data_IF_299565131483
#
_entry.id   IF_299565131483
#
_cell.length_a   1.000
_cell.length_b   1.000
_cell.length_c   1.000
_cell.angle_alpha   90.00
_cell.angle_beta   90.00
_cell.angle_gamma   90.00
#
_symmetry.space_group_name_H-M   'P 1'
#
loop_
_entity.id
_entity.type
_entity.pdbx_description
1 polymer ?
#
# COMPACT_ATOMS: atom_id res chain seq x y z
N UNK A 1 3.36 3.64 -18.73
CA UNK A 1 3.19 3.11 -18.02
C UNK A 1 2.45 3.27 -16.42
N UNK A 2 1.42 2.58 -15.63
CA UNK A 2 0.84 2.28 -15.28
C UNK A 2 1.24 1.77 -13.77
N UNK A 3 0.86 2.66 -12.48
CA UNK A 3 1.10 2.13 -11.19
C UNK A 3 0.25 2.16 -10.34
N UNK A 4 -0.04 1.04 -9.27
CA UNK A 4 -0.95 1.56 -8.30
C UNK A 4 -0.29 1.49 -7.59
N UNK A 5 -0.72 2.69 -6.53
CA UNK A 5 -0.36 2.31 -5.23
C UNK A 5 -1.03 1.91 -4.27
N UNK A 6 -0.79 1.09 -3.30
CA UNK A 6 -1.69 0.88 -2.00
C UNK A 6 -1.06 0.52 -0.81
N UNK A 7 -2.32 1.59 -0.30
CA UNK A 7 -1.69 2.18 1.35
C UNK A 7 -3.26 2.08 2.22
N UNK A 8 -3.10 2.34 3.41
CA UNK A 8 -4.52 1.68 4.13
C UNK A 8 -5.53 3.06 4.43
N UNK A 9 -4.16 4.58 4.38
CA UNK A 9 -4.64 5.85 4.19
C UNK A 9 -4.10 6.71 3.35
N UNK A 10 -4.85 7.65 2.68
CA UNK A 10 -4.21 8.75 1.99
C UNK A 10 -4.59 10.31 1.79
N UNK A 11 -3.61 10.87 1.32
CA UNK A 11 -3.95 12.29 1.34
C UNK A 11 -5.14 12.68 0.31
N UNK A 12 -6.31 13.65 0.78
CA UNK A 12 -6.03 14.40 1.91
C UNK A 12 -6.96 14.00 3.02
N UNK A 13 -6.98 13.08 2.97
CA UNK A 13 -8.32 12.49 4.13
C UNK A 13 -7.27 12.28 5.36
N UNK A 14 -6.02 11.83 5.18
CA UNK A 14 -5.07 11.95 6.74
C UNK A 14 -3.65 12.39 5.47
N UNK A 15 -2.65 13.00 6.58
CA UNK A 15 -1.95 14.08 6.20
C UNK A 15 -0.52 13.63 7.02
N UNK A 16 -0.40 12.05 7.22
CA UNK A 16 0.72 11.37 7.36
C UNK A 16 2.12 11.92 6.61
N UNK A 17 3.19 10.97 7.37
CA UNK A 17 4.66 11.42 6.68
C UNK A 17 4.48 10.17 5.21
N UNK A 18 3.95 8.90 5.08
CA UNK A 18 3.99 8.03 4.61
C UNK A 18 2.91 8.69 3.40
N UNK A 19 1.55 9.18 3.97
CA UNK A 19 0.74 9.87 2.70
C UNK A 19 1.32 10.57 1.93
N UNK A 20 2.09 11.60 2.51
CA UNK A 20 2.83 12.76 1.69
C UNK A 20 4.00 12.17 0.86
N UNK A 21 4.54 11.21 1.11
CA UNK A 21 5.27 9.97 0.78
C UNK A 21 4.76 10.05 -0.94
N UNK A 22 3.87 9.23 -0.83
CA UNK A 22 2.91 8.63 -1.87
C UNK A 22 2.29 9.82 -2.84
N UNK A 23 2.20 10.90 -2.13
CA UNK A 23 1.73 11.92 -2.78
C UNK A 23 2.89 12.22 -4.14
N UNK A 24 4.03 12.45 -3.59
CA UNK A 24 5.59 13.10 -3.70
C UNK A 24 5.86 12.16 -4.79
N UNK A 25 5.52 10.96 -4.96
CA UNK A 25 6.38 10.20 -5.88
C UNK A 25 4.91 10.26 -7.19
N UNK A 26 3.72 10.36 -6.37
CA UNK A 26 2.56 10.03 -7.73
C UNK A 26 2.40 11.38 -8.21
N UNK A 27 3.09 12.54 -7.80
CA UNK A 27 3.20 13.83 -8.77
C UNK A 27 4.23 13.87 -9.29
N UNK A 28 5.79 13.58 -8.94
CA UNK A 28 6.80 13.46 -9.23
C UNK A 28 7.34 12.54 -10.47
N UNK A 29 6.18 11.41 -10.82
CA UNK A 29 6.55 10.65 -11.88
C UNK A 29 5.32 11.08 -12.73
N UNK A 30 4.68 11.96 -12.84
CA UNK A 30 3.26 12.24 -13.45
C UNK A 30 3.91 13.09 -14.84
N UNK A 31 5.14 14.16 -14.60
CA UNK A 31 5.77 14.28 -15.96
C UNK A 31 6.88 13.47 -16.52
N UNK A 32 7.04 12.35 -16.04
CA UNK A 32 7.77 11.09 -17.00
C UNK A 32 6.59 10.33 -17.91
N UNK A 33 5.70 10.63 -18.13
CA UNK A 33 4.22 9.82 -18.34
C UNK A 33 3.80 8.51 -17.49
N UNK A 34 3.88 8.50 -16.69
CA UNK A 34 3.14 7.44 -15.43
C UNK A 34 1.75 7.73 -15.27
N UNK A 35 0.57 7.14 -15.83
CA UNK A 35 -0.16 7.20 -15.02
C UNK A 35 -0.55 6.01 -13.28
N UNK A 36 -1.21 7.40 -12.65
CA UNK A 36 -1.08 6.44 -11.19
C UNK A 36 -2.07 6.44 -10.60
N UNK A 37 -2.73 5.24 -9.98
CA UNK A 37 -4.15 5.64 -9.22
C UNK A 37 -3.72 4.94 -7.93
N UNK A 38 -4.69 5.35 -6.56
CA UNK A 38 -4.02 5.03 -5.24
C UNK A 38 -5.48 4.09 -5.00
N UNK A 39 -5.28 3.16 -4.13
CA UNK A 39 -6.12 2.13 -3.75
C UNK A 39 -6.06 2.09 -2.19
N UNK A 40 -7.01 2.92 -1.28
CA UNK A 40 -6.94 3.20 -0.09
C UNK A 40 -7.91 2.75 0.66
N UNK A 41 -8.17 2.66 1.93
CA UNK A 41 -9.20 2.34 2.69
C UNK A 41 -9.72 3.93 3.23
N UNK A 42 -10.96 4.17 3.88
CA UNK A 42 -11.71 4.79 4.07
C UNK A 42 -13.12 5.17 5.06
N UNK A 43 -13.00 5.56 6.29
CA UNK A 43 -13.94 5.75 7.61
C UNK A 43 -15.49 6.09 6.99
N UNK A 44 -15.29 6.97 5.97
CA UNK A 44 -16.43 7.25 5.33
C UNK A 44 -17.10 6.35 4.85
N UNK A 45 -16.78 6.90 2.91
CA UNK A 45 -17.77 5.63 1.95
C UNK A 45 -16.76 5.04 1.41
N UNK A 46 -17.71 4.81 0.16
CA UNK A 46 -16.52 3.92 -0.97
C UNK A 46 -16.66 5.14 -1.76
N UNK A 47 -15.57 5.40 -2.73
CA UNK A 47 -15.73 6.68 -3.10
C UNK A 47 -14.69 6.42 -4.44
N UNK A 48 -14.60 7.12 -6.11
CA UNK A 48 -13.21 7.22 -6.45
C UNK A 48 -13.19 9.18 -6.72
N UNK A 49 -12.41 9.65 -6.77
CA UNK A 49 -12.14 11.41 -6.90
C UNK A 49 -10.54 11.70 -7.55
N UNK A 50 -9.97 12.50 -8.00
CA UNK A 50 -9.29 13.07 -8.01
C UNK A 50 -8.60 13.93 -7.15
N UNK A 51 -7.09 13.65 -7.03
CA UNK A 51 -6.76 14.62 -6.32
C UNK A 51 -5.11 15.09 -7.06
N UNK A 52 -5.14 16.25 -7.30
CA UNK A 52 -3.71 16.83 -7.56
C UNK A 52 -3.29 16.04 -9.23
N UNK A 53 -4.46 15.27 -9.82
CA UNK A 53 -4.33 14.82 -11.06
C UNK A 53 -4.36 12.94 -10.99
N UNK A 54 -4.39 12.80 -9.33
CA UNK A 54 -4.59 10.80 -9.09
C UNK A 54 -5.41 10.82 -8.67
N UNK A 55 -6.10 9.72 -9.75
CA UNK A 55 -6.97 9.01 -9.33
C UNK A 55 -7.01 8.18 -8.06
N UNK A 56 -7.86 8.61 -6.82
CA UNK A 56 -7.52 7.48 -5.54
C UNK A 56 -8.84 6.99 -5.43
N UNK A 57 -8.72 5.37 -5.03
CA UNK A 57 -10.20 4.72 -5.14
C UNK A 57 -10.13 4.40 -3.58
N UNK A 58 -11.46 5.34 -2.77
CA UNK A 58 -11.25 4.96 -1.20
C UNK A 58 -12.34 4.11 -1.25
N UNK A 59 -12.24 2.96 -0.29
CA UNK A 59 -13.31 2.32 0.02
C UNK A 59 -13.19 1.94 1.20
N UNK A 60 -14.61 2.23 1.61
CA UNK A 60 -15.24 1.80 3.15
C UNK A 60 -14.84 0.54 3.75
N UNK A 61 -14.21 0.92 5.30
CA UNK A 61 -13.86 -0.07 5.63
C UNK A 61 -15.03 -0.77 6.11
N UNK A 62 -15.04 -2.43 6.33
CA UNK A 62 -15.72 -3.59 6.87
C UNK A 62 -15.91 -3.51 8.55
N UNK A 63 -14.58 -3.81 8.76
CA UNK A 63 -13.75 -3.74 10.17
C UNK A 63 -12.74 -3.52 10.37
N UNK A 64 -12.53 -2.92 11.43
CA UNK A 64 -11.32 -2.57 11.87
C UNK A 64 -10.34 -3.31 13.36
N UNK A 65 -9.53 -3.76 13.28
CA UNK A 65 -9.00 -4.49 14.30
C UNK A 65 -7.46 -3.45 14.59
N UNK A 66 -7.02 -3.39 15.68
CA UNK A 66 -5.87 -3.02 15.84
C UNK A 66 -5.18 -1.99 14.86
N UNK A 67 -6.08 -0.87 14.52
CA UNK A 67 -5.93 0.51 13.33
C UNK A 67 -5.57 -0.48 11.89
N UNK A 68 -5.74 -1.92 11.71
CA UNK A 68 -5.69 -2.33 11.02
C UNK A 68 -7.28 -2.64 10.00
N UNK A 69 -7.65 -1.58 9.04
CA UNK A 69 -8.68 -1.75 8.51
C UNK A 69 -9.11 -2.73 7.17
N UNK A 70 -9.96 -3.50 7.57
CA UNK A 70 -10.53 -4.55 6.33
C UNK A 70 -11.78 -4.24 5.37
N UNK A 71 -12.03 -4.57 4.78
CA UNK A 71 -13.18 -4.61 3.61
C UNK A 71 -13.13 -5.74 2.15
N UNK A 72 -14.40 -6.79 1.83
CA UNK A 72 -13.79 -7.41 1.34
C UNK A 72 -14.21 -7.12 -0.50
N UNK A 73 -14.74 -5.20 -0.46
CA UNK A 73 -14.78 -4.89 -1.24
C UNK A 73 -13.13 -4.04 -1.91
N UNK A 74 -12.73 -3.95 -0.86
CA UNK A 74 -11.44 -3.75 -1.26
C UNK A 74 -10.60 -4.91 -2.08
N UNK A 75 -10.47 -5.83 -1.76
CA UNK A 75 -10.02 -7.08 -2.45
C UNK A 75 -10.44 -7.58 -3.97
N UNK A 76 -11.85 -6.86 -4.46
CA UNK A 76 -12.47 -6.90 -5.35
C UNK A 76 -11.75 -5.50 -6.02
N UNK A 77 -12.06 -4.52 -5.70
CA UNK A 77 -11.10 -3.60 -6.19
C UNK A 77 -9.97 -3.74 -6.95
N UNK A 78 -9.20 -4.28 -5.72
CA UNK A 78 -7.54 -4.70 -5.72
C UNK A 78 -7.34 -5.53 -7.02
N UNK A 79 -8.32 -6.78 -7.16
CA UNK A 79 -8.06 -7.29 -8.27
C UNK A 79 -8.21 -6.77 -9.46
N UNK A 80 -9.30 -5.74 -9.84
CA UNK A 80 -9.62 -5.01 -10.85
C UNK A 80 -8.29 -3.87 -11.27
N UNK A 81 -7.88 -3.80 -10.11
CA UNK A 81 -6.93 -2.55 -10.62
C UNK A 81 -5.51 -3.16 -10.62
N UNK A 82 -5.34 -4.46 -10.51
CA UNK A 82 -3.93 -4.77 -10.42
C UNK A 82 -3.73 -4.98 -11.55
N UNK A 83 -5.21 -5.68 -12.57
CA UNK A 83 -5.17 -6.04 -13.96
C UNK A 83 -4.83 -4.62 -14.69
N UNK A 84 -5.52 -3.38 -14.02
CA UNK A 84 -5.13 -2.46 -14.93
C UNK A 84 -3.34 -1.72 -14.78
N UNK A 85 -2.84 -2.22 -14.10
CA UNK A 85 -1.84 -1.94 -13.72
C UNK A 85 -0.71 -2.50 -14.46
N UNK A 86 0.66 -2.09 -14.69
CA UNK A 86 1.85 -1.97 -15.34
C UNK A 86 2.97 -2.67 -13.89
N UNK A 87 2.66 -1.88 -12.80
CA UNK A 87 3.30 -2.05 -11.21
C UNK A 87 2.35 -2.13 -10.39
N UNK A 88 2.63 -2.95 -9.21
CA UNK A 88 2.11 -2.33 -7.45
C UNK A 88 3.17 -1.89 -6.40
N UNK A 89 2.93 -0.33 -6.48
CA UNK A 89 4.04 0.03 -4.97
C UNK A 89 3.05 -0.10 -3.72
N UNK A 90 3.15 -1.37 -3.10
CA UNK A 90 3.20 -1.50 -1.56
C UNK A 90 4.00 -0.63 -0.56
N UNK A 91 3.01 0.03 0.18
CA UNK A 91 3.95 0.63 1.33
C UNK A 91 3.36 0.16 2.83
N UNK A 92 4.63 -0.50 3.35
CA UNK A 92 4.91 -1.19 4.41
C UNK A 92 4.86 -0.09 5.43
N UNK A 93 4.40 -0.47 6.82
CA UNK A 93 3.75 -1.75 7.07
C UNK A 93 2.03 -1.83 7.00
N UNK A 94 1.66 -2.42 6.48
CA UNK A 94 -0.10 -2.30 6.50
C UNK A 94 -0.49 -3.87 6.29
N UNK A 95 -0.62 -4.87 7.30
CA UNK A 95 -1.16 -6.25 7.44
C UNK A 95 -2.26 -6.37 5.86
N UNK A 96 -3.22 -5.55 6.34
CA UNK A 96 -4.27 -6.05 5.03
C UNK A 96 -3.52 -5.49 3.75
N UNK A 97 -2.62 -4.71 3.30
CA UNK A 97 -1.80 -4.88 2.15
C UNK A 97 -1.01 -6.23 1.49
N UNK A 98 -0.53 -6.28 2.52
CA UNK A 98 0.44 -7.37 2.24
C UNK A 98 -0.55 -8.58 2.13
N UNK A 99 -1.50 -9.04 2.53
CA UNK A 99 -2.46 -9.72 2.83
C UNK A 99 -3.38 -9.50 1.15
N UNK A 100 -3.08 -8.72 0.49
CA UNK A 100 -4.28 -7.96 -0.61
C UNK A 100 -3.11 -9.03 -1.92
N UNK A 101 -1.64 -8.73 -1.70
CA UNK A 101 -0.41 -9.50 -2.66
C UNK A 101 -1.38 -10.56 -2.73
N UNK A 102 -1.97 -11.43 -1.91
CA UNK A 102 -1.88 -12.74 -2.63
C UNK A 102 -3.32 -13.15 -3.56
N UNK A 103 -3.82 -11.70 -3.54
CA UNK A 103 -5.15 -11.77 -5.09
C UNK A 103 -4.70 -10.68 -6.10
N UNK A 104 -3.53 -10.90 -6.74
CA UNK A 104 -3.13 -9.65 -7.17
C UNK A 104 -2.92 -10.55 -8.28
N UNK A 105 -2.59 -9.95 -9.82
CA UNK A 105 -2.10 -10.33 -11.23
C UNK A 105 -0.63 -10.39 -10.56
N UNK A 106 -0.04 -11.31 -11.72
CA UNK A 106 1.43 -11.53 -11.38
C UNK A 106 2.43 -10.51 -12.06
N UNK A 107 2.24 -9.16 -11.64
CA UNK A 107 2.72 -7.56 -12.43
C UNK A 107 3.82 -7.67 -10.96
N UNK A 108 4.96 -7.36 -11.81
CA UNK A 108 6.31 -6.68 -10.82
C UNK A 108 5.10 -5.99 -9.58
N UNK A 109 6.00 -6.08 -8.58
CA UNK A 109 5.73 -5.34 -6.91
C UNK A 109 7.12 -4.30 -6.60
N UNK A 110 6.73 -3.19 -6.32
CA UNK A 110 7.40 -2.54 -5.23
C UNK A 110 7.05 -2.33 -3.97
N UNK A 111 8.18 -2.25 -3.07
CA UNK A 111 7.61 -2.83 -1.39
C UNK A 111 8.51 -1.05 -0.90
N UNK A 112 7.61 -0.45 -0.69
CA UNK A 112 8.83 0.78 0.19
C UNK A 112 8.01 1.09 1.85
N UNK A 113 9.58 0.37 2.44
CA UNK A 113 9.60 -0.07 3.90
C UNK A 113 9.64 1.34 4.76
N UNK A 114 8.92 1.61 5.31
CA UNK A 114 8.90 2.83 5.99
C UNK A 114 9.02 3.26 7.70
N UNK A 115 8.78 1.76 8.26
CA UNK A 115 8.99 1.45 9.30
C UNK A 115 8.85 -0.36 9.76
N UNK A 116 9.24 -0.19 10.91
CA UNK A 116 9.25 -1.53 11.57
C UNK A 116 7.88 -1.80 11.92
N UNK A 117 6.95 -2.98 12.38
CA UNK A 117 5.79 -3.35 13.43
C UNK A 117 6.49 -3.56 14.62
N UNK A 118 6.17 -2.12 15.53
CA UNK A 118 7.13 -2.39 16.95
C UNK A 118 5.88 -2.51 18.08
N UNK A 119 4.63 -2.94 17.51
CA UNK A 119 3.69 -2.41 18.32
C UNK A 119 2.91 -4.34 18.15
N UNK A 120 2.37 -4.92 19.24
CA UNK A 120 2.05 -6.27 19.17
C UNK A 120 2.81 -7.26 19.04
N UNK A 121 4.21 -7.44 19.92
CA UNK A 121 4.63 -8.90 19.65
C UNK A 121 4.12 -10.08 19.72
N UNK A 122 3.06 -10.19 20.17
CA UNK A 122 2.09 -11.67 20.49
C UNK A 122 1.54 -12.01 18.73
N UNK A 123 1.02 -10.54 17.76
CA UNK A 123 0.56 -10.62 16.85
C UNK A 123 1.51 -11.28 15.71
N UNK A 124 2.50 -10.04 16.19
CA UNK A 124 3.67 -9.87 15.10
C UNK A 124 4.04 -11.81 14.69
N UNK A 125 4.44 -12.54 16.11
CA UNK A 125 4.41 -13.83 15.59
C UNK A 125 3.56 -14.71 14.50
N UNK A 126 2.12 -14.47 14.69
CA UNK A 126 1.63 -15.50 14.00
C UNK A 126 1.53 -14.46 12.33
N UNK A 127 1.76 -13.17 12.69
CA UNK A 127 1.63 -12.51 11.21
C UNK A 127 2.80 -12.97 10.27
N UNK A 128 3.99 -12.92 10.73
CA UNK A 128 5.80 -12.90 10.22
C UNK A 128 5.55 -13.69 9.31
N UNK A 129 4.73 -14.96 9.14
CA UNK A 129 5.37 -15.82 7.65
C UNK A 129 4.13 -15.34 6.60
N UNK A 130 3.30 -14.39 7.06
CA UNK A 130 2.95 -13.39 5.89
C UNK A 130 3.51 -12.32 5.35
N UNK A 131 4.28 -12.32 6.28
CA UNK A 131 4.92 -10.76 5.93
C UNK A 131 6.58 -11.14 5.14
N UNK A 132 6.89 -12.68 5.78
CA UNK A 132 8.37 -12.71 5.07
C UNK A 132 8.16 -13.59 3.57
N UNK A 133 6.93 -14.20 3.30
CA UNK A 133 6.03 -13.97 2.50
C UNK A 133 6.23 -13.11 1.19
N UNK A 134 5.21 -11.91 1.66
CA UNK A 134 4.81 -10.85 1.12
C UNK A 134 6.59 -10.20 0.73
N UNK A 135 6.95 -9.84 1.67
CA UNK A 135 8.83 -8.95 1.43
C UNK A 135 9.51 -9.89 0.17
N UNK A 136 9.48 -11.34 0.26
CA UNK A 136 9.91 -11.63 -0.14
C UNK A 136 9.62 -12.28 -1.79
N UNK A 137 8.52 -11.91 -2.03
CA UNK A 137 7.81 -11.72 -3.40
C UNK A 137 8.33 -10.40 -3.87
N UNK A 138 8.77 -9.54 -3.06
CA UNK A 138 8.73 -8.10 -4.10
C UNK A 138 9.97 -8.15 -4.88
N UNK A 139 9.78 -7.62 -6.32
CA UNK A 139 10.65 -7.52 -7.59
C UNK A 139 11.93 -6.39 -7.01
N UNK A 140 10.93 -5.57 -6.35
CA UNK A 140 11.92 -4.05 -5.64
C UNK A 140 11.49 -3.91 -4.08
N UNK A 141 12.42 -3.92 -3.20
CA UNK A 141 12.49 -3.17 -1.62
C UNK A 141 13.20 -1.73 -1.76
N UNK A 142 12.76 -1.20 -1.38
CA UNK A 142 13.19 0.19 -0.87
C UNK A 142 13.05 0.58 0.60
N UNK A 143 13.96 0.89 1.13
CA UNK A 143 14.30 1.46 2.09
C UNK A 143 14.05 2.68 2.29
N UNK A 144 13.34 3.71 3.28
CA UNK A 144 13.13 5.28 3.10
C UNK A 144 14.78 5.81 4.16
N UNK A 145 15.45 4.87 4.75
CA UNK A 145 16.66 5.30 5.33
C UNK A 145 17.64 4.43 4.98
N UNK A 146 19.23 4.91 5.07
CA UNK A 146 20.16 3.55 4.72
C UNK A 146 20.10 2.92 6.36
N UNK A 147 20.01 3.35 7.25
CA UNK A 147 19.50 2.92 8.69
C UNK A 147 18.85 1.58 8.83
N UNK A 148 17.67 1.84 8.01
CA UNK A 148 16.31 0.76 7.71
C UNK A 148 17.10 -0.26 7.19
N UNK A 149 17.74 -0.21 6.20
CA UNK A 149 18.36 -1.39 5.15
C UNK A 149 19.36 -1.88 6.28
N UNK A 150 19.94 -1.67 7.16
CA UNK A 150 20.88 -2.13 8.10
C UNK A 150 20.31 -2.85 9.21
N UNK A 151 19.15 -2.12 9.68
CA UNK A 151 18.92 -2.83 11.03
C UNK A 151 17.93 -3.39 11.20
N UNK A 152 17.11 -3.45 10.23
CA UNK A 152 15.54 -4.45 10.10
C UNK A 152 16.12 -5.73 10.43
N UNK A 153 15.07 -6.24 11.58
CA UNK A 153 15.09 -7.63 11.82
C UNK A 153 14.48 -8.40 10.85
N UNK A 154 14.09 -8.09 9.38
CA UNK A 154 13.52 -8.82 8.85
C UNK A 154 14.29 -9.37 7.20
#
# INVERSE_FOLDING_TARGET
MKVLHVYRTCYPETKGGVEQVIRFIASGTKPLGIETKILTLSDNQTSSYYCEGTEIISVKKSIEISSNGFSWKLIRQFKKLSKWADIIHYHYPWPTGDFLSLFGSSNPSIVTYHSDIIRQKCLKKLYQPLESHFLNQANILVATSPQYAHTSEN
#
